data_IF_886536166813
#
_entry.id   IF_886536166813
#
_cell.length_a   1.000
_cell.length_b   1.000
_cell.length_c   1.000
_cell.angle_alpha   90.00
_cell.angle_beta   90.00
_cell.angle_gamma   90.00
#
_symmetry.space_group_name_H-M   'P 1'
#
loop_
_entity.id
_entity.type
_entity.pdbx_description
1 polymer ?
#
# COMPACT_ATOMS: atom_id res chain seq x y z
N UNK A 1 -0.17 1.85 1.68
CA UNK A 1 0.49 3.33 0.96
C UNK A 1 0.52 4.68 1.78
N UNK A 2 1.68 5.07 1.62
CA UNK A 2 1.82 6.48 2.23
C UNK A 2 2.71 7.45 1.55
N UNK A 3 2.03 8.56 1.06
CA UNK A 3 2.16 9.61 0.49
C UNK A 3 3.38 10.69 0.94
N UNK A 4 4.10 11.58 0.54
CA UNK A 4 5.08 12.10 0.83
C UNK A 4 4.42 13.11 1.39
N UNK A 5 3.42 14.34 0.87
CA UNK A 5 2.29 15.46 0.73
C UNK A 5 1.64 14.86 1.87
N UNK A 6 1.50 14.28 2.11
CA UNK A 6 0.97 14.45 4.00
C UNK A 6 -0.78 13.85 3.74
N UNK A 7 -1.32 13.91 2.81
CA UNK A 7 -2.89 13.78 2.71
C UNK A 7 -3.00 12.06 2.52
N UNK A 8 -4.24 12.13 2.17
CA UNK A 8 -4.63 10.26 1.69
C UNK A 8 -5.23 10.21 0.28
N UNK A 9 -5.44 11.44 -0.35
CA UNK A 9 -5.97 11.81 -1.57
C UNK A 9 -5.26 11.53 -2.29
N UNK A 10 -6.21 10.25 -3.16
CA UNK A 10 -5.67 10.06 -4.76
C UNK A 10 -6.78 10.43 -5.68
N UNK A 11 -5.88 9.54 -6.91
CA UNK A 11 -6.83 9.83 -8.38
C UNK A 11 -6.71 8.48 -8.98
N UNK A 12 -7.68 7.80 -9.45
CA UNK A 12 -7.55 6.73 -10.33
C UNK A 12 -7.18 7.50 -11.59
N UNK A 13 -6.14 6.63 -12.84
CA UNK A 13 -6.12 6.65 -13.90
C UNK A 13 -7.18 6.37 -14.41
N UNK A 14 -7.34 6.57 -15.87
CA UNK A 14 -8.70 6.41 -17.01
C UNK A 14 -8.20 5.04 -17.48
N UNK A 15 -7.37 4.27 -17.48
CA UNK A 15 -6.94 2.72 -17.31
C UNK A 15 -7.92 1.57 -16.70
N UNK A 16 -8.05 2.51 -15.74
CA UNK A 16 -8.97 1.45 -14.79
C UNK A 16 -7.94 0.54 -14.02
N UNK A 17 -6.64 1.47 -14.05
CA UNK A 17 -5.67 0.31 -12.73
C UNK A 17 -4.79 1.10 -12.10
N UNK A 18 -4.17 2.13 -12.76
CA UNK A 18 -3.19 3.21 -11.86
C UNK A 18 -3.98 3.88 -11.04
N UNK A 19 -3.31 4.22 -9.23
CA UNK A 19 -3.56 5.20 -8.91
C UNK A 19 -2.25 5.97 -8.79
N UNK A 20 -2.52 7.35 -8.77
CA UNK A 20 -2.03 8.41 -8.33
C UNK A 20 -2.01 9.47 -7.04
N UNK A 21 -0.99 9.91 -6.62
CA UNK A 21 -0.97 10.62 -5.67
C UNK A 21 -2.07 11.83 -6.64
N UNK A 22 -2.43 13.04 -6.13
CA UNK A 22 -3.17 14.30 -6.10
C UNK A 22 -2.48 15.47 -6.79
N UNK A 23 -0.95 15.21 -5.55
CA UNK A 23 0.01 16.63 -4.98
C UNK A 23 0.89 16.50 -6.27
N UNK A 24 1.32 14.97 -6.83
CA UNK A 24 2.36 14.51 -7.67
C UNK A 24 3.47 13.79 -6.91
N UNK A 25 3.25 14.64 -5.78
CA UNK A 25 4.38 13.57 -4.59
C UNK A 25 4.72 12.19 -5.06
N UNK A 26 5.67 11.72 -3.88
CA UNK A 26 6.11 10.15 -3.67
C UNK A 26 4.78 9.82 -3.23
N UNK A 27 5.14 8.22 -3.85
CA UNK A 27 4.25 7.43 -2.57
C UNK A 27 5.02 6.22 -2.32
N UNK A 28 5.05 5.32 -1.35
CA UNK A 28 5.32 4.08 -0.68
C UNK A 28 4.22 2.90 -0.58
N UNK A 29 4.72 1.96 -0.63
CA UNK A 29 3.55 0.87 -0.10
C UNK A 29 4.65 -0.35 0.15
N UNK A 30 4.51 -1.39 0.89
CA UNK A 30 4.64 -2.66 1.46
C UNK A 30 3.60 -3.21 1.73
N UNK A 31 3.63 -4.77 1.67
CA UNK A 31 2.29 -5.45 1.85
C UNK A 31 3.14 -7.06 2.54
N UNK A 32 2.43 -7.27 3.64
CA UNK A 32 2.81 -9.21 4.04
C UNK A 32 1.50 -9.49 3.52
N UNK A 33 1.21 -10.86 3.59
CA UNK A 33 0.77 -11.79 3.81
C UNK A 33 0.60 -12.70 5.32
N UNK A 34 -0.15 -12.37 6.15
CA UNK A 34 0.15 -13.02 7.94
C UNK A 34 -1.12 -14.14 7.79
N UNK A 35 -0.63 -15.25 8.25
CA UNK A 35 -1.50 -16.22 9.20
C UNK A 35 -1.41 -15.88 10.68
N UNK A 36 -2.38 -16.21 11.19
CA UNK A 36 -3.08 -16.11 12.70
C UNK A 36 -3.24 -17.33 13.20
N UNK A 37 -2.06 -18.10 14.29
CA UNK A 37 -1.78 -19.19 14.48
C UNK A 37 -1.86 -19.44 16.31
N UNK A 38 -2.03 -20.24 16.70
CA UNK A 38 -2.49 -20.50 17.91
C UNK A 38 -0.80 -19.90 18.88
N UNK A 39 0.29 -19.88 18.06
CA UNK A 39 1.84 -19.75 18.54
C UNK A 39 1.98 -18.27 17.87
N UNK A 40 1.09 -17.60 17.77
CA UNK A 40 1.00 -15.94 17.27
C UNK A 40 1.17 -15.94 15.86
N UNK A 41 1.15 -14.88 15.29
CA UNK A 41 0.94 -14.62 13.95
C UNK A 41 2.10 -14.93 13.35
N UNK A 42 2.68 -15.53 11.80
CA UNK A 42 3.48 -15.66 11.17
C UNK A 42 3.33 -14.88 9.57
N UNK A 43 3.65 -14.41 8.76
CA UNK A 43 4.49 -13.67 7.93
C UNK A 43 4.66 -14.87 7.17
N UNK A 44 3.54 -15.25 5.99
CA UNK A 44 3.81 -15.96 5.05
C UNK A 44 4.86 -15.26 4.07
N UNK A 45 5.32 -14.49 3.32
CA UNK A 45 5.46 -13.60 2.75
C UNK A 45 7.25 -12.89 2.86
N UNK A 46 7.65 -12.91 3.69
CA UNK A 46 9.25 -12.69 4.03
C UNK A 46 10.26 -13.21 2.80
N UNK A 47 11.19 -12.36 2.69
CA UNK A 47 12.34 -12.85 2.11
C UNK A 47 12.76 -13.79 1.44
#
# INVERSE_FOLDING_TARGET
MVTAGGGDRYRAAPDGWALHTTDGDRAAHTEHTVAITEDGPRILTLP
#
